data_IF_304474426892
#
_entry.id   IF_304474426892
#
_cell.length_a   1.000
_cell.length_b   1.000
_cell.length_c   1.000
_cell.angle_alpha   90.00
_cell.angle_beta   90.00
_cell.angle_gamma   90.00
#
_symmetry.space_group_name_H-M   'P 1'
#
loop_
_entity.id
_entity.type
_entity.pdbx_description
1 polymer ?
#
# COMPACT_ATOMS: atom_id res chain seq x y z
N UNK A 1 -6.63 23.28 9.04
CA UNK A 1 -7.86 23.13 8.41
C UNK A 1 -8.07 21.58 8.46
N UNK A 2 -8.95 20.76 8.75
CA UNK A 2 -9.26 19.31 8.20
C UNK A 2 -10.13 18.97 10.14
N UNK A 3 -10.99 19.12 10.06
CA UNK A 3 -11.69 18.61 11.41
C UNK A 3 -13.24 18.66 10.55
N UNK A 4 -13.64 17.75 9.51
CA UNK A 4 -14.81 17.37 9.04
C UNK A 4 -15.32 16.33 8.47
N UNK A 5 -14.26 15.39 9.04
CA UNK A 5 -14.68 13.71 8.43
C UNK A 5 -15.07 12.86 9.59
N UNK A 6 -14.81 12.94 10.83
CA UNK A 6 -14.88 11.96 11.90
C UNK A 6 -13.69 11.52 11.91
N UNK A 7 -12.72 11.21 11.02
CA UNK A 7 -11.81 10.30 10.89
C UNK A 7 -10.76 10.49 11.81
N UNK A 8 -9.63 9.55 12.48
CA UNK A 8 -8.62 9.32 13.40
C UNK A 8 -7.13 9.41 12.20
N UNK A 9 -6.41 10.46 12.41
CA UNK A 9 -5.34 10.87 11.04
C UNK A 9 -4.35 9.86 12.73
N UNK A 10 -3.63 8.77 11.69
CA UNK A 10 -2.49 7.80 12.24
C UNK A 10 -0.94 8.99 11.63
N UNK A 11 -0.64 8.61 12.81
CA UNK A 11 0.67 9.07 12.90
C UNK A 11 1.85 8.39 12.02
N UNK A 12 2.78 8.79 10.97
CA UNK A 12 3.44 8.29 9.99
C UNK A 12 4.45 8.90 10.06
N UNK A 13 5.61 8.45 10.23
CA UNK A 13 6.64 8.92 9.82
C UNK A 13 7.38 9.24 8.56
N UNK A 14 8.49 10.52 8.47
CA UNK A 14 8.85 10.82 7.24
C UNK A 14 9.50 9.25 6.51
N UNK A 15 9.60 9.26 4.95
CA UNK A 15 10.20 8.77 4.09
C UNK A 15 10.48 6.92 4.91
N UNK A 16 9.07 6.84 5.12
CA UNK A 16 8.61 5.47 5.36
C UNK A 16 7.98 4.40 4.68
N UNK A 17 7.94 4.28 3.46
CA UNK A 17 7.19 3.16 3.01
C UNK A 17 6.96 1.84 3.13
N UNK A 18 8.44 1.34 3.71
CA UNK A 18 7.92 0.34 4.55
C UNK A 18 6.97 0.04 5.62
N UNK A 19 6.67 1.28 5.85
CA UNK A 19 5.52 0.89 7.07
C UNK A 19 4.23 1.64 6.76
N UNK A 20 4.24 1.42 5.20
CA UNK A 20 2.97 1.76 4.46
C UNK A 20 2.48 0.44 3.64
N UNK A 21 1.30 -0.16 3.96
CA UNK A 21 0.18 -1.28 3.15
C UNK A 21 0.40 -0.58 1.82
N UNK A 22 0.17 0.43 1.37
CA UNK A 22 0.33 0.72 -0.17
C UNK A 22 1.87 0.71 -0.58
N UNK A 23 2.57 0.86 -0.20
CA UNK A 23 4.11 1.18 -0.17
C UNK A 23 4.49 -0.43 -0.64
N UNK A 24 4.54 -1.42 1.08
CA UNK A 24 5.20 -2.79 1.07
C UNK A 24 4.25 -3.80 0.35
N UNK A 25 3.08 -3.67 0.16
CA UNK A 25 2.02 -4.83 0.02
C UNK A 25 0.96 -4.67 -1.34
N UNK A 26 0.58 -3.40 -1.83
CA UNK A 26 -0.37 -3.31 -2.80
C UNK A 26 0.38 -2.89 -4.39
N UNK A 27 1.62 -1.90 -4.13
CA UNK A 27 1.69 -1.37 -5.30
C UNK A 27 3.15 -2.42 -6.07
N UNK A 28 3.45 -3.58 -5.20
CA UNK A 28 4.33 -4.12 -5.62
C UNK A 28 3.72 -5.11 -6.73
N UNK A 29 2.74 -5.53 -6.24
CA UNK A 29 1.53 -6.62 -6.98
C UNK A 29 1.43 -5.80 -8.55
N UNK A 30 0.67 -4.76 -8.05
CA UNK A 30 0.11 -3.72 -9.67
C UNK A 30 1.13 -3.37 -10.41
N UNK A 31 2.11 -2.97 -9.90
CA UNK A 31 3.31 -2.57 -10.78
C UNK A 31 3.69 -3.94 -11.66
N UNK A 32 3.97 -5.34 -10.97
CA UNK A 32 4.11 -6.32 -11.94
C UNK A 32 3.14 -6.96 -12.75
N UNK A 33 1.64 -6.54 -12.16
CA UNK A 33 0.46 -6.58 -13.37
C UNK A 33 0.46 -5.69 -14.35
N UNK A 34 1.14 -4.12 -14.41
CA UNK A 34 1.24 -3.03 -15.46
C UNK A 34 2.61 -3.11 -16.08
N UNK A 35 3.37 -3.99 -15.54
CA UNK A 35 4.56 -3.80 -16.10
C UNK A 35 4.84 -4.33 -17.54
N UNK A 36 5.17 -3.81 -18.54
CA UNK A 36 5.30 -3.95 -19.90
C UNK A 36 3.83 -3.86 -20.74
N UNK A 37 3.08 -3.44 -20.30
CA UNK A 37 1.68 -3.00 -21.08
C UNK A 37 1.80 -1.77 -21.27
N UNK A 38 1.37 -1.45 -22.58
CA UNK A 38 1.33 0.06 -23.41
C UNK A 38 -0.43 0.46 -23.05
N UNK A 39 -0.65 1.55 -23.04
CA UNK A 39 -1.85 1.81 -22.78
C UNK A 39 -2.14 3.27 -23.94
N UNK A 40 -3.17 3.32 -24.34
CA UNK A 40 -3.48 4.43 -25.22
C UNK A 40 -3.67 5.52 -24.60
N UNK A 41 -4.11 5.79 -23.32
CA UNK A 41 -4.59 6.86 -22.68
C UNK A 41 -4.99 6.68 -21.23
N UNK A 42 -4.74 7.52 -20.58
CA UNK A 42 -5.01 7.56 -18.96
C UNK A 42 -6.72 6.77 -18.57
N UNK A 43 -7.45 7.00 -20.10
CA UNK A 43 -9.13 6.15 -19.04
C UNK A 43 -8.47 4.96 -19.08
N UNK A 44 -8.24 4.27 -20.34
CA UNK A 44 -7.45 2.39 -19.99
C UNK A 44 -6.41 2.07 -18.78
N UNK A 45 -5.72 3.09 -18.53
CA UNK A 45 -4.91 2.70 -17.30
C UNK A 45 -5.69 3.01 -16.09
N UNK A 46 -6.43 3.42 -15.97
CA UNK A 46 -7.44 3.85 -14.75
C UNK A 46 -8.06 2.64 -14.21
N UNK A 47 -8.76 2.30 -15.91
CA UNK A 47 -9.70 0.88 -16.09
C UNK A 47 -9.04 -0.34 -15.83
N UNK A 48 -8.18 -0.13 -16.11
CA UNK A 48 -7.17 -1.76 -16.27
C UNK A 48 -6.81 -1.41 -14.32
N UNK A 49 -6.71 -0.89 -13.52
CA UNK A 49 -5.89 -0.68 -12.34
C UNK A 49 -7.57 -0.90 -11.48
N UNK A 50 -8.30 -0.10 -11.94
CA UNK A 50 -9.55 -0.41 -11.19
C UNK A 50 -10.13 -2.34 -11.42
N UNK A 51 -10.31 -2.51 -12.21
CA UNK A 51 -10.19 -3.71 -12.95
C UNK A 51 -9.04 -4.99 -11.88
N UNK A 52 -8.03 -4.57 -12.27
CA UNK A 52 -7.34 -5.12 -10.97
C UNK A 52 -7.39 -5.54 -9.61
N UNK A 53 -7.60 -4.42 -9.09
CA UNK A 53 -7.70 -3.96 -7.71
C UNK A 53 -9.63 -5.05 -7.62
N UNK A 54 -10.58 -4.96 -8.43
CA UNK A 54 -11.38 -5.68 -8.00
C UNK A 54 -11.42 -7.19 -7.78
N UNK A 55 -10.24 -7.95 -8.79
CA UNK A 55 -10.29 -8.84 -8.80
C UNK A 55 -9.46 -9.41 -7.40
N UNK A 56 -8.43 -8.79 -6.66
CA UNK A 56 -7.78 -9.29 -6.01
C UNK A 56 -8.72 -9.84 -4.80
N UNK A 57 -8.67 -11.06 -3.94
CA UNK A 57 -9.51 -11.58 -3.01
C UNK A 57 -9.54 -10.98 -1.78
N UNK A 58 -10.48 -10.54 -0.82
CA UNK A 58 -10.51 -9.77 0.53
C UNK A 58 -9.20 -10.18 1.34
N UNK A 59 -8.66 -11.51 1.32
CA UNK A 59 -7.58 -11.56 2.38
C UNK A 59 -6.24 -10.91 1.64
N UNK A 60 -5.99 -10.73 0.71
CA UNK A 60 -5.07 -10.02 -0.20
C UNK A 60 -5.03 -8.55 1.11
N UNK A 61 -6.29 -7.98 0.99
CA UNK A 61 -6.27 -7.14 1.28
C UNK A 61 -6.28 -6.94 3.03
N UNK A 62 -6.44 -7.91 3.10
CA UNK A 62 -6.60 -8.46 5.27
C UNK A 62 -5.31 -8.54 5.62
N UNK A 63 -4.01 -9.49 4.58
CA UNK A 63 -3.45 -9.57 4.58
C UNK A 63 -2.10 -8.70 4.78
N UNK A 64 -2.69 -7.61 4.13
CA UNK A 64 -1.64 -6.41 3.84
C UNK A 64 -1.77 -5.62 5.05
N UNK A 65 -2.80 -5.53 5.52
CA UNK A 65 -3.24 -4.54 6.84
C UNK A 65 -2.38 -5.66 7.91
N UNK A 66 -2.59 -6.78 8.38
CA UNK A 66 -1.94 -7.54 9.20
C UNK A 66 -1.11 -7.33 9.18
N UNK A 67 0.00 -7.68 8.32
CA UNK A 67 1.58 -6.85 8.14
C UNK A 67 2.15 -5.61 8.85
N UNK A 68 0.94 -4.88 8.94
CA UNK A 68 1.66 -3.90 9.42
C UNK A 68 1.80 -3.91 10.43
N UNK A 69 1.07 -4.29 11.31
CA UNK A 69 1.52 -4.51 13.41
C UNK A 69 2.77 -5.67 13.53
N UNK A 70 3.26 -5.98 12.64
CA UNK A 70 4.26 -6.93 12.76
C UNK A 70 5.49 -5.86 12.23
N UNK A 71 5.43 -5.00 11.15
CA UNK A 71 6.30 -4.28 10.56
C UNK A 71 6.56 -3.30 11.67
N UNK A 72 5.46 -2.24 12.53
CA UNK A 72 5.43 -1.74 13.34
C UNK A 72 6.56 -2.33 14.47
N UNK A 73 6.31 -3.60 14.35
CA UNK A 73 7.11 -4.17 16.17
C UNK A 73 8.56 -4.71 15.35
N UNK A 74 8.60 -5.19 14.40
CA UNK A 74 10.03 -4.83 14.01
C UNK A 74 10.90 -3.54 13.76
N UNK A 75 10.26 -2.33 13.38
CA UNK A 75 10.62 -0.97 13.33
C UNK A 75 11.09 -0.42 14.58
N UNK A 76 10.46 -1.01 16.00
CA UNK A 76 10.43 -0.73 16.57
C UNK A 76 12.05 -1.40 17.43
N UNK A 77 11.93 -2.80 17.47
CA UNK A 77 13.04 -3.54 18.01
C UNK A 77 14.67 -3.37 17.36
N UNK A 78 14.44 -2.71 15.99
CA UNK A 78 15.48 -2.15 15.33
C UNK A 78 15.68 -0.96 15.41
N UNK A 79 15.51 0.09 16.27
CA UNK A 79 15.87 1.52 16.53
C UNK A 79 15.26 2.41 15.82
N UNK A 80 13.82 1.53 14.61
CA UNK A 80 13.69 3.26 13.50
C UNK A 80 14.43 2.64 12.57
N UNK A 81 15.21 1.92 12.10
CA UNK A 81 15.73 1.96 10.74
C UNK A 81 14.69 0.91 9.89
N UNK A 82 14.91 0.61 8.80
CA UNK A 82 14.48 0.19 7.77
C UNK A 82 13.73 -0.96 8.04
N UNK A 83 12.75 -1.75 7.50
CA UNK A 83 11.61 -3.05 7.78
C UNK A 83 12.22 -3.18 6.08
N UNK A 84 13.12 -4.50 6.43
CA UNK A 84 13.34 -5.28 5.01
C UNK A 84 12.10 -6.62 4.70
N UNK A 85 12.03 -6.65 3.85
CA UNK A 85 11.26 -7.66 3.33
C UNK A 85 11.50 -8.82 3.48
#
# INVERSE_FOLDING_TARGET
MDEKSGWSVLQHPPYSPDLSPSGFHLFGPLKQHLGGKYFADDDVVQHEVLLWMRQQPNEFYAAGIGVLIKRWDKCINIGGDYVEK
#
